data_IF_318332589661
#
_entry.id   IF_318332589661
#
_cell.length_a   1.000
_cell.length_b   1.000
_cell.length_c   1.000
_cell.angle_alpha   90.00
_cell.angle_beta   90.00
_cell.angle_gamma   90.00
#
_symmetry.space_group_name_H-M   'P 1'
#
loop_
_entity.id
_entity.type
_entity.pdbx_description
1 polymer ?
#
# COMPACT_ATOMS: atom_id res chain seq x y z
N UNK A 1 -0.67 -18.16 -6.55
CA UNK A 1 1.17 -17.54 -6.27
C UNK A 1 0.51 -17.76 -5.05
N UNK A 2 1.80 -17.92 -3.89
CA UNK A 2 1.71 -18.29 -3.07
C UNK A 2 0.97 -17.53 -1.89
N UNK A 3 1.09 -17.54 -0.70
CA UNK A 3 0.93 -16.29 0.73
C UNK A 3 1.65 -15.71 0.61
N UNK A 4 3.21 -16.65 0.42
CA UNK A 4 4.54 -15.24 0.97
C UNK A 4 4.84 -14.48 0.15
N UNK A 5 4.38 -15.64 -1.71
CA UNK A 5 4.84 -14.24 -2.89
C UNK A 5 3.80 -12.74 -2.91
N UNK A 6 2.39 -13.56 -2.56
CA UNK A 6 1.58 -12.30 -2.17
C UNK A 6 1.49 -11.24 -1.18
N UNK A 7 2.42 -11.56 -0.57
CA UNK A 7 2.94 -10.69 0.61
C UNK A 7 3.78 -9.93 0.36
N UNK A 8 5.09 -11.05 0.03
CA UNK A 8 5.99 -9.95 -0.66
C UNK A 8 5.91 -8.78 -1.81
N UNK A 9 4.87 -9.29 -2.73
CA UNK A 9 4.71 -8.37 -3.56
C UNK A 9 4.13 -6.96 -3.24
N UNK A 10 3.68 -6.55 -2.08
CA UNK A 10 3.15 -5.60 -1.54
C UNK A 10 3.96 -5.07 -0.11
N UNK A 11 4.58 -6.12 0.62
CA UNK A 11 5.23 -5.58 1.88
C UNK A 11 6.84 -5.01 1.32
N UNK A 12 7.40 -5.49 0.69
CA UNK A 12 8.80 -5.15 -0.28
C UNK A 12 8.26 -3.92 -0.66
N UNK A 13 7.83 -3.27 -2.01
CA UNK A 13 7.60 -1.80 -2.29
C UNK A 13 7.02 -1.13 -1.04
N UNK A 14 6.32 -1.48 -0.32
CA UNK A 14 6.16 -0.82 1.35
C UNK A 14 7.31 -0.23 1.74
N UNK A 15 8.07 -1.35 1.92
CA UNK A 15 9.46 -0.71 2.31
C UNK A 15 10.38 0.01 1.63
N UNK A 16 10.28 -0.21 0.10
CA UNK A 16 11.12 0.48 -0.02
C UNK A 16 10.72 1.76 -0.25
N UNK A 17 9.26 2.37 -0.35
CA UNK A 17 8.73 3.67 -0.54
C UNK A 17 8.93 4.08 1.07
N UNK A 18 8.97 3.61 2.08
CA UNK A 18 9.28 4.09 3.54
C UNK A 18 10.62 4.69 3.33
N UNK A 19 11.42 3.99 2.61
CA UNK A 19 12.93 4.11 2.52
C UNK A 19 13.50 5.39 1.70
N UNK A 20 12.96 5.30 0.63
CA UNK A 20 13.21 5.73 -0.28
C UNK A 20 13.01 7.80 -0.04
N UNK A 21 11.41 7.48 0.16
CA UNK A 21 10.91 8.96 1.01
C UNK A 21 11.17 9.28 2.50
N UNK A 22 11.99 8.23 2.87
CA UNK A 22 12.86 8.64 4.33
C UNK A 22 11.15 9.19 5.29
N UNK A 23 10.72 8.19 5.14
CA UNK A 23 9.29 8.75 5.90
C UNK A 23 9.32 8.37 7.44
N UNK A 24 8.78 8.79 8.60
CA UNK A 24 8.77 9.09 9.85
C UNK A 24 7.82 8.75 10.39
N UNK A 25 7.95 8.28 11.45
CA UNK A 25 7.10 7.60 12.22
C UNK A 25 5.97 6.08 11.89
N UNK A 26 6.48 5.85 11.24
CA UNK A 26 6.21 4.56 10.35
C UNK A 26 5.34 3.63 11.19
N UNK A 27 3.93 3.57 10.95
CA UNK A 27 3.11 1.98 11.59
C UNK A 27 2.34 1.38 10.56
N UNK A 28 2.31 0.03 10.16
CA UNK A 28 1.48 -0.57 9.16
C UNK A 28 1.11 -1.98 9.79
N UNK A 29 0.71 -2.75 8.78
CA UNK A 29 0.05 -3.90 8.89
C UNK A 29 0.15 -4.41 7.10
N UNK A 30 -0.40 -5.57 7.37
CA UNK A 30 -0.66 -6.59 6.18
C UNK A 30 -1.66 -7.05 6.73
N UNK A 31 -2.68 -7.48 5.13
CA UNK A 31 -4.13 -8.09 5.21
C UNK A 31 -4.10 -9.02 3.62
N UNK A 32 -5.11 -9.97 3.70
CA UNK A 32 -5.50 -9.71 2.60
C UNK A 32 -6.76 -8.96 2.15
N UNK A 33 -6.79 -8.57 0.99
CA UNK A 33 -8.78 -8.03 0.44
C UNK A 33 -9.39 -9.03 -0.56
N UNK A 34 -10.16 -9.06 -0.20
CA UNK A 34 -10.93 -9.36 -1.73
C UNK A 34 -11.24 -8.57 -2.72
N UNK A 35 -11.38 -9.16 -4.01
CA UNK A 35 -10.76 -8.69 -5.05
C UNK A 35 -12.51 -7.98 -5.88
N UNK A 36 -13.35 -8.80 -4.84
CA UNK A 36 -15.13 -9.01 -5.26
C UNK A 36 -15.42 -8.10 -4.26
N UNK A 37 -16.94 -8.04 -4.35
CA UNK A 37 -17.37 -8.09 -3.55
C UNK A 37 -18.20 -8.74 -2.39
N UNK A 38 -17.78 -10.01 -2.91
CA UNK A 38 -18.35 -11.22 -2.62
C UNK A 38 -17.60 -11.65 -1.52
N UNK A 39 -16.37 -10.94 -0.94
CA UNK A 39 -15.79 -11.66 -0.05
C UNK A 39 -15.11 -12.79 -0.51
N UNK A 40 -15.13 -13.50 -1.84
CA UNK A 40 -14.60 -14.93 -2.75
C UNK A 40 -13.43 -14.32 -3.47
N UNK A 41 -12.74 -15.47 -3.49
CA UNK A 41 -11.22 -15.62 -4.43
C UNK A 41 -11.69 -15.03 -5.74
N UNK A 42 -10.71 -14.12 -6.35
CA UNK A 42 -9.52 -14.15 -6.07
C UNK A 42 -9.20 -12.90 -4.91
N UNK A 43 -8.58 -13.08 -3.47
CA UNK A 43 -7.66 -12.19 -2.90
C UNK A 43 -6.23 -11.39 -3.64
N UNK A 44 -6.16 -10.39 -2.89
CA UNK A 44 -4.59 -9.37 -3.33
C UNK A 44 -4.35 -9.48 -1.82
N UNK A 45 -3.19 -8.82 -1.96
CA UNK A 45 -2.11 -8.63 -0.57
C UNK A 45 -2.54 -7.14 -0.65
N UNK A 46 -2.43 -6.66 0.78
CA UNK A 46 -2.55 -5.19 0.80
C UNK A 46 -1.49 -4.62 1.66
N UNK A 47 -0.47 -4.53 1.88
CA UNK A 47 0.36 -3.51 2.51
C UNK A 47 -0.25 -1.81 2.86
N UNK A 48 -0.80 -1.28 4.03
CA UNK A 48 -1.04 0.06 4.94
C UNK A 48 -0.29 0.36 5.50
N UNK A 49 0.46 1.20 5.46
CA UNK A 49 1.13 2.44 6.74
C UNK A 49 0.28 3.30 6.64
N UNK A 50 0.99 3.81 8.07
CA UNK A 50 0.78 5.61 8.31
C UNK A 50 2.16 6.07 8.72
N UNK A 51 2.32 7.30 8.38
CA UNK A 51 3.58 7.97 8.78
C UNK A 51 3.32 9.43 8.70
N UNK A 52 3.88 10.40 9.76
CA UNK A 52 4.05 11.59 10.36
C UNK A 52 4.48 12.78 9.40
N UNK A 53 3.54 13.83 8.83
CA UNK A 53 3.97 15.05 7.95
C UNK A 53 4.98 15.90 9.11
N UNK A 54 6.14 16.58 8.50
CA UNK A 54 6.46 16.85 9.20
C UNK A 54 6.41 18.08 10.07
N UNK A 55 6.33 18.87 10.45
CA UNK A 55 5.45 20.27 11.17
C UNK A 55 5.92 21.32 10.46
N UNK A 56 4.77 22.31 10.14
CA UNK A 56 4.44 23.24 9.11
C UNK A 56 4.31 22.91 7.82
N UNK A 57 4.18 21.63 7.21
CA UNK A 57 4.21 21.69 5.82
C UNK A 57 3.07 20.94 5.75
N UNK A 58 1.76 21.81 4.84
CA UNK A 58 0.49 20.78 4.64
C UNK A 58 0.55 19.79 4.28
N UNK A 59 0.37 18.13 4.73
CA UNK A 59 -0.34 17.02 4.39
C UNK A 59 -0.03 17.29 2.79
N UNK A 60 -1.34 17.62 2.20
CA UNK A 60 -1.34 17.29 0.82
C UNK A 60 -0.37 17.89 0.03
N UNK A 61 0.88 18.71 0.03
CA UNK A 61 1.97 19.01 -0.23
C UNK A 61 3.31 18.09 0.17
N UNK A 62 2.97 17.09 1.36
CA UNK A 62 4.11 16.32 1.60
C UNK A 62 3.71 14.92 1.17
N UNK A 63 2.47 14.96 0.65
CA UNK A 63 2.01 13.42 -0.55
C UNK A 63 1.98 13.74 -1.40
N UNK A 64 2.18 14.53 -2.13
CA UNK A 64 2.93 14.93 -3.46
C UNK A 64 4.40 14.68 -3.26
N UNK A 65 5.21 15.07 -2.69
CA UNK A 65 6.33 14.68 -2.55
C UNK A 65 6.87 13.43 -2.63
N UNK A 66 5.76 12.77 -1.82
CA UNK A 66 6.31 11.36 -1.42
C UNK A 66 5.70 10.75 -2.79
N UNK A 67 4.34 10.96 -3.83
CA UNK A 67 4.19 10.94 -4.98
C UNK A 67 5.44 10.70 -6.13
N UNK A 68 6.10 11.97 -5.80
CA UNK A 68 7.06 12.62 -6.91
C UNK A 68 7.74 11.51 -6.60
N UNK A 69 8.79 11.16 -5.39
CA UNK A 69 9.49 10.31 -4.83
C UNK A 69 9.22 9.00 -5.29
N UNK A 70 7.90 8.53 -5.40
CA UNK A 70 7.94 7.35 -6.07
C UNK A 70 8.11 7.35 -7.95
N UNK A 71 7.57 8.37 -8.43
CA UNK A 71 7.72 8.48 -9.94
C UNK A 71 9.15 7.55 -9.77
N UNK A 72 9.81 8.53 -9.43
CA UNK A 72 11.67 8.98 -9.50
C UNK A 72 12.16 7.49 -9.08
N UNK A 73 11.07 6.72 -8.52
CA UNK A 73 11.87 4.92 -8.19
C UNK A 73 11.06 4.09 -9.19
N UNK A 74 10.56 4.78 -10.31
CA UNK A 74 9.78 3.99 -11.49
C UNK A 74 8.49 3.47 -11.60
N UNK A 75 7.80 4.27 -10.36
CA UNK A 75 6.43 4.00 -10.72
C UNK A 75 5.91 5.37 -11.40
N UNK A 76 4.52 4.70 -12.62
CA UNK A 76 3.83 5.49 -13.43
C UNK A 76 2.75 6.37 -12.42
N UNK A 77 2.44 7.51 -12.58
CA UNK A 77 1.61 8.05 -12.12
C UNK A 77 0.07 7.99 -12.66
N UNK A 78 -1.21 7.83 -11.94
CA UNK A 78 -2.47 7.81 -12.16
C UNK A 78 -3.28 6.18 -11.70
N UNK A 79 -4.00 5.99 -11.18
CA UNK A 79 -4.28 4.07 -12.09
C UNK A 79 -4.20 3.47 -12.67
N UNK A 80 -4.10 2.34 -12.87
CA UNK A 80 -4.66 1.79 -13.51
C UNK A 80 -6.43 1.69 -14.70
N UNK A 81 -5.71 1.73 -15.91
CA UNK A 81 -7.10 1.90 -16.54
C UNK A 81 -8.16 1.44 -15.81
N UNK A 82 -8.85 2.02 -15.61
CA UNK A 82 -10.63 1.80 -14.94
C UNK A 82 -10.69 1.96 -13.81
N UNK A 83 -9.88 1.69 -13.00
CA UNK A 83 -9.66 2.13 -11.26
C UNK A 83 -9.89 3.86 -11.39
N UNK A 84 -11.33 4.12 -10.43
CA UNK A 84 -11.22 5.55 -9.56
C UNK A 84 -11.06 5.57 -8.34
N UNK A 85 -9.60 5.49 -7.82
CA UNK A 85 -9.48 5.19 -6.25
C UNK A 85 -9.36 6.97 -5.88
N UNK A 86 -9.93 7.32 -4.44
CA UNK A 86 -9.64 8.34 -3.92
C UNK A 86 -8.50 8.56 -3.32
N UNK A 87 -7.56 9.80 -3.65
CA UNK A 87 -6.43 10.21 -3.41
C UNK A 87 -5.20 10.41 -4.12
N UNK A 88 -4.26 10.42 -4.15
CA UNK A 88 -3.22 10.15 -5.10
C UNK A 88 -2.67 8.81 -5.65
N UNK A 89 -2.59 8.61 -6.62
CA UNK A 89 -2.38 7.21 -6.78
C UNK A 89 -1.13 6.84 -7.86
N UNK A 90 -0.31 6.04 -7.76
CA UNK A 90 0.47 5.67 -8.55
C UNK A 90 0.42 3.91 -8.75
N UNK A 91 1.14 3.51 -10.00
CA UNK A 91 1.38 2.38 -10.34
C UNK A 91 2.44 1.92 -10.65
N UNK A 92 2.60 0.29 -10.52
CA UNK A 92 4.26 -0.03 -10.93
C UNK A 92 3.69 -1.19 -11.05
N UNK A 93 3.67 -1.73 -12.60
CA UNK A 93 3.52 -3.04 -13.35
C UNK A 93 1.91 -3.34 -13.00
N UNK A 94 1.03 -4.27 -12.01
CA UNK A 94 -0.22 -4.65 -11.99
C UNK A 94 -0.36 -4.22 -10.14
N UNK A 95 0.72 -3.73 -9.72
CA UNK A 95 0.00 -3.11 -8.11
C UNK A 95 -0.23 -1.63 -8.51
N UNK A 96 -0.76 -1.48 -7.41
CA UNK A 96 -1.30 0.24 -7.11
C UNK A 96 -0.41 0.96 -5.71
N UNK A 97 -0.50 2.23 -5.67
CA UNK A 97 -0.19 2.51 -4.42
C UNK A 97 -1.34 3.71 -4.15
N UNK A 98 -2.16 3.75 -3.17
CA UNK A 98 -3.56 5.17 -2.49
C UNK A 98 -2.36 5.77 -1.89
N UNK A 99 -2.51 7.19 -1.99
CA UNK A 99 -1.65 8.02 -1.19
C UNK A 99 -2.47 8.82 -0.57
N UNK A 100 -3.07 8.58 0.90
CA UNK A 100 -4.49 9.75 1.21
C UNK A 100 -3.58 10.26 2.88
N UNK A 101 -4.54 11.13 2.84
CA UNK A 101 -4.15 12.18 4.49
C UNK A 101 -5.06 11.60 5.51
N UNK A 102 -4.31 11.43 6.76
CA UNK A 102 -4.60 10.54 7.55
C UNK A 102 -4.40 11.02 9.15
N UNK A 103 -5.04 11.36 9.61
CA UNK A 103 -5.14 12.45 11.59
C UNK A 103 -3.64 13.33 11.12
N UNK A 104 -4.00 14.29 10.37
CA UNK A 104 -3.33 15.37 10.17
C UNK A 104 -1.50 14.86 9.35
N UNK A 105 -1.15 13.52 9.15
CA UNK A 105 -0.25 12.61 8.67
C UNK A 105 -0.57 12.08 7.13
N UNK A 106 0.22 11.19 6.89
CA UNK A 106 -0.19 10.38 5.55
C UNK A 106 -0.61 9.18 6.10
N UNK A 107 -1.02 8.85 4.89
CA UNK A 107 -1.56 7.04 4.75
C UNK A 107 -0.97 6.43 3.17
N UNK A 108 0.17 5.69 3.29
CA UNK A 108 -0.42 4.59 1.95
C UNK A 108 -1.10 3.59 2.05
N UNK A 109 -1.50 3.05 0.76
CA UNK A 109 -1.82 1.74 1.04
C UNK A 109 -1.71 0.73 -0.44
N UNK A 110 -0.60 -0.20 -0.24
CA UNK A 110 0.64 -0.89 -1.50
C UNK A 110 -1.27 -1.94 -1.55
N UNK A 111 -1.97 -2.10 -3.07
CA UNK A 111 -2.56 -3.14 -3.44
C UNK A 111 -2.34 -4.05 -4.56
N UNK A 112 -1.86 -5.41 -4.37
CA UNK A 112 -1.36 -6.37 -5.04
C UNK A 112 -2.37 -7.12 -6.20
N UNK A 113 -1.95 -7.93 -6.92
CA UNK A 113 -2.26 -8.60 -7.98
C UNK A 113 -3.75 -9.48 -7.31
N UNK A 114 -4.75 -9.35 -8.07
CA UNK A 114 -5.76 -10.89 -7.67
C UNK A 114 -5.51 -12.04 -7.99
N UNK A 115 -4.56 -12.76 -7.36
CA UNK A 115 -3.88 -13.69 -7.86
C UNK A 115 -4.17 -14.85 -6.70
N UNK A 116 -4.48 -14.62 -5.19
CA UNK A 116 -4.96 -15.66 -4.33
C UNK A 116 -6.47 -16.38 -4.49
N UNK A 117 -6.01 -17.70 -5.16
CA UNK A 117 -6.85 -18.74 -4.88
C UNK A 117 -7.55 -19.38 -3.77
N UNK A 118 -6.76 -19.02 -2.79
CA UNK A 118 -6.98 -19.24 -1.32
C UNK A 118 -8.46 -18.74 -0.53
N UNK A 119 -9.14 -19.55 0.02
CA UNK A 119 -10.14 -18.81 0.55
C UNK A 119 -9.29 -18.13 2.09
N UNK A 120 -9.37 -16.63 1.85
CA UNK A 120 -8.45 -15.70 3.07
C UNK A 120 -9.14 -16.07 3.97
N UNK A 121 -10.68 -15.76 3.81
CA UNK A 121 -11.97 -15.51 4.99
C UNK A 121 -11.94 -17.07 5.60
N UNK A 122 -11.73 -18.26 5.55
CA UNK A 122 -11.60 -19.42 5.88
C UNK A 122 -10.37 -19.48 6.77
N UNK A 123 -8.97 -18.96 5.65
CA UNK A 123 -7.57 -19.24 6.40
C UNK A 123 -7.51 -18.17 7.03
N UNK A 124 -8.20 -17.31 7.79
CA UNK A 124 -7.81 -16.13 8.76
C UNK A 124 -7.27 -14.92 7.88
N UNK A 125 -6.51 -14.94 6.79
CA UNK A 125 -5.60 -13.89 5.94
C UNK A 125 -6.34 -12.77 5.92
N UNK A 126 -7.50 -12.51 6.44
CA UNK A 126 -8.12 -11.03 6.46
C UNK A 126 -7.82 -9.99 7.64
N UNK A 127 -7.50 -11.12 8.50
CA UNK A 127 -7.15 -10.21 9.94
C UNK A 127 -5.44 -9.58 9.31
N UNK A 128 -5.63 -8.31 9.98
CA UNK A 128 -4.62 -7.14 10.04
C UNK A 128 -3.26 -8.14 10.56
N UNK A 129 -2.14 -8.37 9.87
CA UNK A 129 -0.69 -8.56 10.75
C UNK A 129 0.16 -7.36 10.40
N UNK A 130 0.79 -7.09 11.78
CA UNK A 130 1.67 -5.92 12.15
C UNK A 130 2.84 -5.86 11.09
N UNK A 131 3.36 -5.11 10.34
CA UNK A 131 4.85 -5.26 9.44
C UNK A 131 5.52 -4.16 9.88
N UNK A 132 5.05 -3.53 10.65
CA UNK A 132 5.89 -1.96 11.19
C UNK A 132 7.27 -1.69 11.17
N UNK A 133 8.13 -3.13 11.96
CA UNK A 133 9.20 -3.32 11.85
C UNK A 133 10.06 -3.89 10.69
N UNK A 134 9.48 -4.17 9.78
CA UNK A 134 9.56 -4.58 8.07
C UNK A 134 9.61 -3.57 7.76
N UNK A 135 8.53 -2.47 7.70
CA UNK A 135 9.01 -1.53 6.90
C UNK A 135 10.14 -0.31 7.69
N UNK A 136 10.31 -0.45 9.02
CA UNK A 136 11.87 0.53 9.11
C UNK A 136 12.71 -0.23 9.14
N UNK A 137 12.85 -1.26 8.97
CA UNK A 137 14.32 -2.12 8.95
C UNK A 137 15.30 -2.12 7.55
#
# INVERSE_FOLDING_TARGET
MSDDQIRAQVVDPAREIVRAARLQSVSGSFKFGSCNDQNEPPFRGIAGFRFAVPAGTPPDTYLAQVEATMIDQGWTPGPPPGAMPHGRVVHQGKIMAILTEHQGGGRVQVLGECRSTTDQVKAGGMQPVSITDELTS
#
